data_IF_591368112622
#
_entry.id   IF_591368112622
#
_cell.length_a   1.000
_cell.length_b   1.000
_cell.length_c   1.000
_cell.angle_alpha   90.00
_cell.angle_beta   90.00
_cell.angle_gamma   90.00
#
_symmetry.space_group_name_H-M   'P 1'
#
loop_
_entity.id
_entity.type
_entity.pdbx_description
1 polymer ?
#
# COMPACT_ATOMS: atom_id res chain seq x y z
N UNK A 1 14.45 -15.72 0.72
CA UNK A 1 12.76 -15.72 0.98
C UNK A 1 12.36 -15.24 1.78
N UNK A 2 11.48 -14.60 2.07
CA UNK A 2 10.55 -13.99 3.00
C UNK A 2 9.12 -14.42 3.82
N UNK A 3 8.03 -14.16 4.15
CA UNK A 3 7.25 -14.67 4.79
C UNK A 3 5.87 -13.53 5.23
N UNK A 4 5.03 -13.71 4.61
CA UNK A 4 4.27 -12.71 4.62
C UNK A 4 2.70 -13.72 5.68
N UNK A 5 2.38 -13.34 6.97
CA UNK A 5 1.01 -13.92 7.12
C UNK A 5 0.59 -13.04 7.90
N UNK A 6 -0.93 -13.34 9.04
CA UNK A 6 -1.76 -12.87 10.14
C UNK A 6 -1.34 -13.57 10.78
N UNK A 7 -2.02 -13.01 12.34
CA UNK A 7 -1.64 -12.86 13.65
C UNK A 7 -2.06 -14.59 14.00
N UNK A 8 -3.08 -15.23 13.19
CA UNK A 8 -3.93 -16.22 13.62
C UNK A 8 -4.88 -16.30 12.56
N UNK A 9 -5.84 -17.57 12.50
CA UNK A 9 -6.49 -17.97 11.73
C UNK A 9 -8.15 -17.87 12.66
N UNK A 10 -9.22 -18.25 12.44
CA UNK A 10 -10.57 -18.02 12.88
C UNK A 10 -10.53 -18.25 14.25
N UNK A 11 -10.73 -19.23 15.09
CA UNK A 11 -10.46 -19.18 16.71
C UNK A 11 -9.48 -19.43 17.29
N UNK A 12 -8.42 -19.49 16.51
CA UNK A 12 -6.88 -19.84 17.13
C UNK A 12 -6.56 -18.74 18.11
N UNK A 13 -5.82 -19.14 19.05
CA UNK A 13 -5.18 -18.78 19.92
C UNK A 13 -3.90 -17.55 19.35
N UNK A 14 -4.23 -16.66 19.44
CA UNK A 14 -2.99 -15.61 18.73
C UNK A 14 -1.42 -15.65 19.56
N UNK A 15 -1.50 -16.51 20.25
CA UNK A 15 0.13 -16.31 20.85
C UNK A 15 0.84 -17.73 20.14
N UNK A 16 0.63 -18.58 21.57
CA UNK A 16 1.62 -19.76 21.03
C UNK A 16 1.78 -20.32 19.39
N UNK A 17 0.29 -20.67 18.97
CA UNK A 17 0.60 -20.91 17.45
C UNK A 17 1.39 -19.85 16.38
N UNK A 18 1.16 -18.26 16.76
CA UNK A 18 2.17 -18.26 15.64
C UNK A 18 3.47 -17.96 16.08
N UNK A 19 4.13 -18.04 17.09
CA UNK A 19 5.24 -18.26 17.32
C UNK A 19 6.04 -19.51 17.14
N UNK A 20 5.07 -20.29 16.84
CA UNK A 20 5.79 -21.83 16.35
C UNK A 20 5.72 -21.55 14.82
N UNK A 21 4.79 -20.80 14.31
CA UNK A 21 5.17 -20.75 12.97
C UNK A 21 6.00 -19.63 12.62
N UNK A 22 6.34 -18.30 13.10
CA UNK A 22 7.11 -17.87 13.04
C UNK A 22 8.54 -18.53 13.13
N UNK A 23 9.13 -19.70 14.10
CA UNK A 23 10.45 -20.30 14.10
C UNK A 23 10.33 -21.31 13.52
N UNK A 24 9.33 -22.17 12.71
CA UNK A 24 9.54 -22.95 11.76
C UNK A 24 9.69 -22.22 10.43
N UNK A 25 9.60 -21.29 9.98
CA UNK A 25 9.32 -20.38 8.77
C UNK A 25 10.97 -19.96 9.29
N UNK A 26 11.39 -19.47 10.04
CA UNK A 26 12.57 -18.78 10.05
C UNK A 26 13.70 -20.07 10.51
N UNK A 27 13.55 -21.10 10.97
CA UNK A 27 14.61 -22.51 10.94
C UNK A 27 13.99 -23.62 9.15
N UNK A 28 13.74 -22.64 8.54
CA UNK A 28 13.43 -23.53 6.98
C UNK A 28 13.97 -22.01 6.07
N UNK A 29 14.54 -20.46 6.92
CA UNK A 29 15.50 -19.66 6.42
C UNK A 29 14.76 -18.75 5.89
N UNK A 30 13.84 -18.26 6.18
CA UNK A 30 13.02 -16.98 6.01
C UNK A 30 14.13 -15.57 6.41
N UNK A 31 13.63 -15.05 5.80
CA UNK A 31 14.54 -13.46 6.32
C UNK A 31 14.09 -12.52 6.53
N UNK A 32 12.63 -12.22 6.90
CA UNK A 32 11.69 -11.36 6.73
C UNK A 32 10.42 -11.92 7.72
N UNK A 33 9.89 -11.56 8.19
CA UNK A 33 8.65 -11.64 8.53
C UNK A 33 7.35 -10.53 8.73
N UNK A 34 6.54 -10.54 7.64
CA UNK A 34 5.70 -9.72 7.62
C UNK A 34 4.33 -10.32 8.13
N UNK A 35 4.01 -9.30 9.26
CA UNK A 35 2.68 -9.76 10.32
C UNK A 35 1.26 -8.97 9.81
N UNK A 36 0.56 -9.39 9.22
CA UNK A 36 -1.00 -8.76 9.47
C UNK A 36 -1.31 -8.31 10.82
N UNK A 37 -1.76 -7.75 11.46
CA UNK A 37 -2.07 -7.45 12.86
C UNK A 37 -3.48 -7.81 12.99
N UNK A 38 -3.75 -8.59 12.12
CA UNK A 38 -5.52 -9.37 11.72
C UNK A 38 -5.20 -10.50 11.79
N UNK A 39 -6.52 -11.07 12.31
CA UNK A 39 -6.39 -12.68 12.17
C UNK A 39 -7.20 -12.79 11.33
N UNK A 40 -7.85 -13.90 10.12
CA UNK A 40 -8.28 -14.41 8.87
C UNK A 40 -9.17 -15.36 9.37
N UNK A 41 -10.49 -14.71 9.35
CA UNK A 41 -11.92 -15.71 9.13
C UNK A 41 -11.88 -16.38 8.09
N UNK A 42 -11.60 -17.45 7.55
CA UNK A 42 -11.48 -18.93 6.49
C UNK A 42 -12.78 -18.89 6.24
N UNK A 43 -13.75 -19.26 7.18
CA UNK A 43 -15.14 -19.29 7.01
C UNK A 43 -16.24 -18.27 7.64
N UNK A 44 -17.24 -17.43 6.93
CA UNK A 44 -18.06 -16.32 7.33
C UNK A 44 -17.63 -15.16 7.17
N UNK A 45 -16.85 -14.92 6.56
CA UNK A 45 -16.59 -13.42 6.19
C UNK A 45 -15.82 -13.45 4.52
N UNK A 46 -16.45 -13.04 3.89
CA UNK A 46 -15.65 -12.09 2.83
C UNK A 46 -14.18 -11.85 3.06
N UNK A 47 -13.39 -11.65 1.76
CA UNK A 47 -11.85 -11.02 1.75
C UNK A 47 -12.05 -9.82 1.72
N UNK A 48 -13.50 -9.19 1.96
CA UNK A 48 -13.21 -7.58 2.12
C UNK A 48 -13.10 -6.92 3.61
N UNK A 49 -14.46 -8.15 3.71
CA UNK A 49 -14.91 -8.05 5.62
C UNK A 49 -13.50 -8.43 6.18
N UNK A 50 -13.12 -9.66 5.97
CA UNK A 50 -12.10 -10.39 6.22
C UNK A 50 -10.41 -8.67 6.77
N UNK A 51 -11.01 -7.56 5.75
CA UNK A 51 -9.50 -6.61 6.12
C UNK A 51 -10.63 -5.25 6.92
N UNK A 52 -11.60 -5.72 7.68
CA UNK A 52 -12.51 -4.66 8.53
C UNK A 52 -13.20 -5.06 9.69
N UNK A 53 -13.73 -6.48 9.88
CA UNK A 53 -14.54 -6.78 11.36
C UNK A 53 -13.25 -7.65 11.83
N UNK A 54 -12.32 -8.36 11.49
CA UNK A 54 -11.22 -9.00 12.79
C UNK A 54 -10.62 -7.53 13.62
N UNK A 55 -10.50 -7.44 14.66
CA UNK A 55 -9.80 -6.07 15.43
C UNK A 55 -8.25 -6.44 14.66
N UNK A 56 -7.79 -4.87 14.91
CA UNK A 56 -6.12 -5.25 14.89
C UNK A 56 -5.62 -5.42 16.01
N UNK A 57 -4.60 -6.23 16.37
CA UNK A 57 -3.80 -6.17 17.15
C UNK A 57 -3.08 -6.11 17.10
N UNK A 58 -2.01 -4.64 17.29
CA UNK A 58 -0.67 -4.16 16.78
C UNK A 58 0.52 -4.87 18.51
N UNK A 59 -0.36 -4.75 19.32
CA UNK A 59 0.70 -5.46 20.77
C UNK A 59 1.11 -6.67 20.42
N UNK A 60 -0.04 -7.60 19.65
CA UNK A 60 0.53 -9.12 19.64
C UNK A 60 1.78 -9.15 18.72
N UNK A 61 1.98 -8.46 17.20
CA UNK A 61 2.93 -8.20 16.63
C UNK A 61 3.89 -7.68 17.27
N UNK A 62 4.19 -6.47 18.36
CA UNK A 62 4.98 -5.84 19.21
C UNK A 62 5.85 -7.56 19.98
N UNK A 63 5.16 -7.93 20.66
CA UNK A 63 5.47 -9.00 21.38
C UNK A 63 6.22 -10.33 20.75
N UNK A 64 5.88 -10.63 18.99
CA UNK A 64 6.96 -11.32 18.45
C UNK A 64 7.95 -10.36 17.58
N UNK A 65 7.76 -9.20 17.82
CA UNK A 65 9.04 -8.98 17.10
C UNK A 65 10.08 -8.52 18.17
N UNK A 66 9.58 -8.28 19.19
CA UNK A 66 10.58 -8.15 20.84
C UNK A 66 11.68 -9.43 21.38
N UNK A 67 10.64 -10.80 20.88
CA UNK A 67 10.65 -12.11 20.99
C UNK A 67 11.64 -12.75 19.94
N UNK A 68 11.51 -12.24 18.83
CA UNK A 68 12.62 -12.43 17.46
C UNK A 68 13.45 -11.64 17.35
N UNK A 69 13.60 -10.45 18.27
CA UNK A 69 15.05 -10.17 18.10
C UNK A 69 16.19 -10.37 17.99
N UNK A 70 17.29 -10.09 16.97
CA UNK A 70 17.13 -8.70 16.09
C UNK A 70 16.06 -9.32 14.71
N UNK A 71 15.88 -10.50 14.75
CA UNK A 71 15.04 -11.04 13.08
C UNK A 71 14.08 -10.33 13.56
N UNK A 72 14.04 -9.34 11.72
CA UNK A 72 13.28 -7.88 11.18
C UNK A 72 12.05 -8.78 10.88
N UNK A 73 11.15 -7.99 11.95
CA UNK A 73 9.62 -8.00 11.83
C UNK A 73 9.05 -6.66 11.10
N UNK A 74 8.15 -7.33 10.24
CA UNK A 74 7.69 -5.95 9.58
C UNK A 74 5.70 -5.80 9.97
N UNK A 75 5.66 -4.77 10.31
CA UNK A 75 4.04 -4.48 10.49
C UNK A 75 2.94 -4.30 9.56
N UNK A 76 1.77 -4.74 9.66
CA UNK A 76 0.86 -4.50 8.66
C UNK A 76 -0.29 -4.60 8.88
N UNK A 77 -1.49 -3.70 8.68
CA UNK A 77 -2.80 -3.69 8.61
C UNK A 77 -2.87 -2.45 8.88
N UNK A 78 -4.03 -1.67 8.55
CA UNK A 78 -4.56 -0.71 9.30
C UNK A 78 -4.04 0.71 9.49
N UNK A 79 -2.96 0.89 9.18
CA UNK A 79 -2.28 2.25 9.10
C UNK A 79 -2.22 3.25 7.50
N UNK A 80 -2.31 3.84 7.99
CA UNK A 80 -3.23 5.35 6.83
C UNK A 80 -2.49 6.12 6.50
N UNK A 81 -1.67 6.78 8.13
CA UNK A 81 -1.08 8.11 7.83
C UNK A 81 0.40 7.71 8.15
N UNK A 82 1.39 9.22 8.10
CA UNK A 82 2.70 9.68 7.92
C UNK A 82 2.81 9.21 9.76
N UNK A 83 2.26 9.66 10.43
CA UNK A 83 2.32 9.37 11.90
C UNK A 83 2.09 8.17 12.61
N UNK A 84 0.92 7.57 12.02
CA UNK A 84 0.60 5.53 12.19
C UNK A 84 2.23 5.48 11.83
N UNK A 85 2.53 5.58 10.76
CA UNK A 85 4.22 5.17 10.47
C UNK A 85 4.95 4.86 11.17
N UNK A 86 5.45 6.42 11.67
CA UNK A 86 6.45 6.53 12.48
C UNK A 86 6.19 6.05 13.92
N UNK A 87 5.13 5.65 14.09
CA UNK A 87 4.93 5.61 15.87
C UNK A 87 5.36 3.83 15.69
N UNK A 88 5.15 3.19 14.41
CA UNK A 88 5.63 1.76 14.57
C UNK A 88 7.00 1.75 14.38
N UNK A 89 7.96 2.58 14.14
CA UNK A 89 8.91 2.53 14.22
C UNK A 89 9.80 2.31 15.99
N UNK A 90 9.28 2.54 16.81
CA UNK A 90 9.56 2.12 18.28
C UNK A 90 9.55 0.85 18.61
N UNK A 91 9.00 -0.28 17.88
CA UNK A 91 8.44 -1.75 18.46
C UNK A 91 8.77 -2.37 16.95
N UNK A 92 8.51 -2.16 16.12
CA UNK A 92 9.14 -3.00 15.10
C UNK A 92 10.00 -2.60 13.79
N UNK A 93 10.86 -3.33 13.16
CA UNK A 93 12.14 -3.26 11.99
C UNK A 93 11.30 -2.49 10.29
N UNK A 94 9.90 -2.23 10.54
CA UNK A 94 9.40 -1.46 9.46
C UNK A 94 8.26 -1.67 9.44
N UNK A 95 7.38 -1.08 8.43
CA UNK A 95 5.76 -0.73 8.27
C UNK A 95 5.91 -1.65 6.51
N UNK A 96 4.58 -2.35 6.17
CA UNK A 96 3.87 -2.48 4.96
C UNK A 96 2.71 -1.63 5.07
N UNK A 97 2.61 -0.85 4.36
CA UNK A 97 1.39 -0.21 3.76
C UNK A 97 0.94 -0.79 2.66
N UNK A 98 -0.70 -0.76 2.73
CA UNK A 98 -1.61 -1.34 1.81
C UNK A 98 -2.30 -0.93 1.03
N UNK A 99 -3.91 -0.88 1.58
CA UNK A 99 -4.83 0.36 0.99
C UNK A 99 -4.55 1.70 1.39
N UNK A 100 -4.15 2.24 2.26
CA UNK A 100 -3.85 3.83 2.01
C UNK A 100 -2.49 3.78 0.63
N UNK A 101 -1.57 3.19 0.79
CA UNK A 101 -0.59 3.72 -0.28
C UNK A 101 -1.60 3.21 -1.91
N UNK A 102 -2.51 2.51 -2.00
CA UNK A 102 -3.31 2.74 -3.35
C UNK A 102 -4.13 3.67 -3.21
N UNK A 103 -5.13 4.04 -1.93
CA UNK A 103 -5.94 5.56 -2.56
C UNK A 103 -5.47 6.41 -2.46
N UNK A 104 -4.46 7.09 -1.31
CA UNK A 104 -3.49 8.37 -1.44
C UNK A 104 -2.33 8.00 -1.96
N UNK A 105 -1.88 7.49 -3.17
CA UNK A 105 -0.40 7.31 -3.07
C UNK A 105 0.49 8.32 -3.24
N UNK A 106 -0.05 9.97 -3.11
CA UNK A 106 0.94 11.08 -2.98
C UNK A 106 1.58 11.20 -1.26
N UNK A 107 0.85 9.84 -0.40
CA UNK A 107 1.41 9.75 0.86
C UNK A 107 3.00 9.24 0.82
N UNK A 108 2.67 8.71 -0.30
CA UNK A 108 4.27 8.05 -0.33
C UNK A 108 5.34 8.56 -0.50
N UNK A 109 5.16 10.06 -1.49
CA UNK A 109 6.44 10.59 -1.97
C UNK A 109 6.81 11.46 -0.84
N UNK A 110 6.38 11.34 0.86
CA UNK A 110 7.07 11.83 1.83
C UNK A 110 7.97 10.75 2.88
N UNK A 111 7.58 9.54 2.53
CA UNK A 111 8.39 8.22 3.04
C UNK A 111 9.76 7.96 2.99
N UNK A 112 10.18 8.88 1.93
CA UNK A 112 11.71 9.11 1.45
C UNK A 112 12.65 9.87 2.29
N UNK A 113 11.65 10.99 2.80
CA UNK A 113 12.74 12.25 3.48
C UNK A 113 12.49 11.84 5.46
N UNK A 114 11.23 11.11 5.48
CA UNK A 114 10.72 11.07 7.02
C UNK A 114 11.22 10.09 7.34
N UNK A 115 10.76 8.90 6.52
CA UNK A 115 11.54 6.97 6.98
C UNK A 115 12.96 7.30 7.29
N UNK A 116 14.07 7.66 5.79
CA UNK A 116 15.20 7.15 5.04
C UNK A 116 16.23 8.73 5.73
N UNK A 117 15.59 9.74 6.04
CA UNK A 117 16.10 11.24 5.75
C UNK A 117 16.73 11.50 4.73
N UNK A 118 16.10 11.35 3.61
CA UNK A 118 16.14 11.36 2.31
C UNK A 118 16.39 13.34 1.77
N UNK A 119 17.06 13.77 1.93
CA UNK A 119 16.73 15.09 1.50
C UNK A 119 16.38 15.70 0.16
N UNK A 120 16.45 15.03 -1.12
CA UNK A 120 15.73 15.35 -2.16
C UNK A 120 14.36 15.82 -1.76
N UNK A 121 13.68 16.48 -2.43
CA UNK A 121 12.35 17.10 -2.82
C UNK A 121 11.39 15.78 -3.00
N UNK A 122 10.55 16.08 -2.58
CA UNK A 122 9.20 15.04 -3.06
C UNK A 122 8.93 15.21 -4.18
N UNK A 123 8.50 14.55 -5.23
CA UNK A 123 8.05 14.62 -6.70
C UNK A 123 6.55 15.30 -6.38
N UNK A 124 6.71 16.03 -6.91
CA UNK A 124 5.23 16.73 -7.42
C UNK A 124 4.08 16.08 -7.89
N UNK A 125 2.55 15.72 -7.80
CA UNK A 125 1.42 15.82 -8.78
C UNK A 125 1.98 15.86 -9.82
N UNK A 126 2.06 17.00 -10.39
CA UNK A 126 2.45 17.52 -11.99
C UNK A 126 3.77 16.83 -12.49
N UNK A 127 4.59 16.74 -11.64
CA UNK A 127 6.06 15.79 -12.55
C UNK A 127 5.51 14.30 -12.63
N UNK A 128 4.92 13.51 -11.47
CA UNK A 128 4.40 12.35 -11.51
C UNK A 128 3.34 12.20 -13.04
N UNK A 129 2.40 13.60 -13.34
CA UNK A 129 1.53 13.17 -14.29
C UNK A 129 2.48 12.54 -15.70
N UNK A 130 3.29 14.07 -15.93
CA UNK A 130 4.26 13.77 -16.97
C UNK A 130 5.26 12.74 -17.31
N UNK A 131 5.63 11.91 -16.26
CA UNK A 131 6.14 10.97 -16.08
C UNK A 131 5.75 9.72 -16.20
N UNK A 132 4.17 10.04 -15.99
CA UNK A 132 3.33 8.54 -16.77
C UNK A 132 2.50 8.69 -17.75
N UNK A 133 2.43 10.21 -18.37
CA UNK A 133 2.08 10.23 -19.92
C UNK A 133 3.39 9.91 -20.59
N UNK A 134 4.78 10.07 -20.61
CA UNK A 134 5.60 9.46 -21.31
C UNK A 134 5.58 8.35 -21.29
N UNK A 135 5.31 7.26 -19.57
CA UNK A 135 5.31 5.97 -19.36
C UNK A 135 3.76 5.32 -20.87
N UNK A 136 3.24 5.65 -20.34
CA UNK A 136 1.57 5.79 -21.15
C UNK A 136 2.07 5.27 -22.65
N UNK A 137 2.56 6.68 -22.83
CA UNK A 137 3.23 6.83 -24.70
C UNK A 137 3.64 5.08 -25.01
N UNK A 138 4.65 5.01 -24.16
CA UNK A 138 6.04 3.96 -24.38
C UNK A 138 5.04 2.56 -24.43
N UNK A 139 4.27 2.44 -22.99
CA UNK A 139 3.29 0.80 -23.41
C UNK A 139 2.66 1.23 -24.33
N UNK A 140 1.72 1.87 -24.92
CA UNK A 140 0.84 1.80 -25.73
C UNK A 140 1.55 1.67 -26.98
N UNK A 141 2.50 1.92 -27.29
CA UNK A 141 3.44 1.65 -28.29
C UNK A 141 3.64 0.22 -28.48
N UNK A 142 2.96 -0.47 -27.49
CA UNK A 142 3.58 -2.28 -27.20
C UNK A 142 1.93 -2.93 -26.95
N UNK A 143 1.06 -1.85 -27.55
CA UNK A 143 -0.18 -2.38 -27.04
C UNK A 143 -1.12 -2.40 -25.69
N UNK A 144 -0.07 -1.55 -25.30
CA UNK A 144 -1.22 -1.58 -23.77
C UNK A 144 -2.13 -0.89 -24.02
N UNK A 145 -3.34 -0.94 -23.32
CA UNK A 145 -4.64 -0.06 -23.58
C UNK A 145 -4.13 0.65 -22.44
N UNK A 146 -4.45 2.23 -22.76
CA UNK A 146 -4.45 3.22 -21.44
C UNK A 146 -5.26 3.12 -20.26
N UNK A 147 -6.02 2.33 -20.41
CA UNK A 147 -7.13 2.37 -19.04
C UNK A 147 -6.10 1.48 -18.26
N UNK A 148 -5.47 0.00 -18.31
CA UNK A 148 -4.62 -0.49 -17.61
C UNK A 148 -3.51 0.11 -16.83
N UNK A 149 -3.14 1.21 -17.29
CA UNK A 149 -2.42 2.10 -16.89
C UNK A 149 -3.66 2.97 -15.85
N UNK A 150 -4.29 3.86 -16.45
CA UNK A 150 -4.67 5.10 -15.45
C UNK A 150 -5.64 4.45 -14.69
N UNK A 151 -6.28 3.48 -14.62
CA UNK A 151 -6.86 3.05 -13.58
C UNK A 151 -6.24 2.98 -12.29
N UNK A 152 -4.58 2.64 -11.93
CA UNK A 152 -4.11 2.73 -11.01
C UNK A 152 -3.69 4.42 -10.25
N UNK A 153 -3.92 5.25 -11.54
CA UNK A 153 -3.53 6.72 -10.87
C UNK A 153 -4.62 7.44 -10.23
N UNK A 154 -5.84 6.65 -10.28
CA UNK A 154 -7.14 7.65 -9.85
C UNK A 154 -6.66 8.06 -8.47
N UNK A 155 -5.90 7.67 -7.61
CA UNK A 155 -5.94 7.83 -6.46
C UNK A 155 -4.58 9.19 -5.90
N UNK A 156 -3.93 9.33 -6.87
CA UNK A 156 -3.03 10.45 -7.28
C UNK A 156 -3.64 11.68 -6.85
N UNK A 157 -5.38 12.25 -7.33
CA UNK A 157 -6.15 13.16 -6.74
C UNK A 157 -6.82 13.16 -5.56
N UNK A 158 -6.71 12.34 -4.53
CA UNK A 158 -7.03 12.04 -3.42
C UNK A 158 -7.42 13.37 -2.56
N UNK A 159 -8.19 13.56 -2.53
CA UNK A 159 -8.53 14.97 -1.13
C UNK A 159 -8.62 16.21 -1.86
N UNK A 160 -8.31 16.21 -3.44
CA UNK A 160 -8.18 17.34 -4.16
C UNK A 160 -9.36 18.19 -4.84
N UNK A 161 -9.65 19.60 -4.48
CA UNK A 161 -10.67 19.99 -5.79
C UNK A 161 -10.57 19.81 -6.91
N UNK A 162 -11.35 18.78 -7.28
CA UNK A 162 -11.94 18.41 -9.18
C UNK A 162 -11.64 17.26 -8.97
N UNK A 163 -11.06 16.01 -8.19
CA UNK A 163 -11.07 14.63 -7.94
C UNK A 163 -11.75 13.62 -8.81
N UNK A 164 -12.92 14.53 -8.89
CA UNK A 164 -14.31 13.75 -9.34
C UNK A 164 -14.11 13.73 -10.97
N UNK A 165 -13.93 15.21 -11.02
CA UNK A 165 -14.07 15.00 -12.54
C UNK A 165 -12.32 14.81 -13.36
N UNK A 166 -11.60 14.48 -12.40
CA UNK A 166 -10.09 13.56 -13.01
C UNK A 166 -10.10 12.17 -12.95
N UNK A 167 -11.01 11.44 -11.90
CA UNK A 167 -11.32 10.21 -12.01
C UNK A 167 -12.71 9.99 -13.21
N UNK A 168 -12.85 10.13 -13.53
CA UNK A 168 -14.04 10.55 -14.36
C UNK A 168 -13.17 10.09 -15.87
N UNK A 169 -12.17 11.02 -15.75
CA UNK A 169 -11.57 11.34 -17.12
C UNK A 169 -10.31 9.90 -17.09
N UNK A 170 -9.73 9.95 -16.27
CA UNK A 170 -8.96 8.70 -15.77
C UNK A 170 -10.21 7.29 -16.00
N UNK A 171 -10.59 7.48 -15.95
CA UNK A 171 -11.82 5.57 -16.06
C UNK A 171 -12.79 5.41 -17.39
N UNK A 172 -13.02 6.62 -18.04
CA UNK A 172 -14.12 7.00 -18.83
C UNK A 172 -13.52 7.54 -20.09
N UNK A 173 -12.91 9.04 -20.01
CA UNK A 173 -12.58 9.24 -21.60
C UNK A 173 -11.46 8.93 -21.10
N UNK A 174 -10.73 7.48 -21.09
CA UNK A 174 -9.29 7.40 -21.90
C UNK A 174 -10.05 6.13 -22.23
N UNK A 175 -11.09 5.58 -22.50
CA UNK A 175 -11.78 4.10 -23.06
C UNK A 175 -12.49 4.98 -24.37
N UNK A 176 -12.61 6.09 -24.60
CA UNK A 176 -12.96 7.07 -26.06
C UNK A 176 -12.18 7.04 -27.06
N UNK A 177 -12.65 6.66 -28.30
CA UNK A 177 -11.46 6.88 -29.57
C UNK A 177 -10.85 7.92 -29.76
N UNK A 178 -9.80 8.14 -30.16
CA UNK A 178 -8.69 9.05 -30.00
C UNK A 178 -7.94 9.52 -28.88
N UNK A 179 -8.14 8.67 -27.53
CA UNK A 179 -7.55 8.72 -26.16
C UNK A 179 -6.82 8.69 -26.42
N UNK A 180 -5.44 9.58 -25.30
CA UNK A 180 -4.15 9.03 -25.22
C UNK A 180 -3.14 9.27 -24.18
N UNK A 181 -1.80 9.62 -23.82
CA UNK A 181 -1.19 10.00 -23.09
C UNK A 181 -1.69 11.29 -22.72
N UNK A 182 -2.02 12.34 -23.33
CA UNK A 182 -1.89 13.86 -23.42
C UNK A 182 -3.77 13.39 -22.47
N UNK A 183 -4.77 12.58 -22.48
CA UNK A 183 -6.18 12.16 -21.72
C UNK A 183 -5.67 12.57 -20.36
N UNK A 184 -4.35 12.03 -20.22
CA UNK A 184 -3.62 12.19 -18.55
C UNK A 184 -3.11 13.63 -18.19
N UNK A 185 -2.72 14.25 -18.98
CA UNK A 185 -2.67 15.51 -18.69
C UNK A 185 -3.80 16.45 -18.59
N UNK A 186 -5.08 16.18 -19.44
CA UNK A 186 -5.67 16.60 -19.71
C UNK A 186 -6.74 16.65 -18.09
N UNK A 187 -7.14 15.24 -17.82
CA UNK A 187 -7.21 14.59 -16.13
C UNK A 187 -6.39 15.48 -15.02
N UNK A 188 -5.31 16.03 -15.25
CA UNK A 188 -4.83 16.79 -14.30
C UNK A 188 -5.65 18.21 -14.74
N UNK A 189 -5.45 18.87 -15.49
CA UNK A 189 -5.79 19.91 -15.86
C UNK A 189 -7.31 20.10 -15.26
N UNK A 190 -8.02 19.23 -14.99
CA UNK A 190 -9.58 18.94 -13.84
C UNK A 190 -9.04 19.58 -12.52
N UNK A 191 -8.23 19.46 -11.93
CA UNK A 191 -7.60 19.69 -10.80
C UNK A 191 -7.90 21.43 -10.19
N UNK A 192 -7.90 21.45 -9.17
CA UNK A 192 -8.06 23.12 -8.58
C UNK A 192 -6.86 22.95 -7.73
N UNK A 193 -5.88 23.16 -8.12
CA UNK A 193 -4.71 23.33 -7.41
C UNK A 193 -4.01 24.68 -7.64
#
# INVERSE_FOLDING_TARGET
VTVKCRIGIDDMDIGKPLNDFADAVIGAGAKVLYVHARKAWLNGLSPKENRTIPPLDYARVYELANRLAPFPVIINGGIETLEQVEAQFENVSGVMMGRAAYHNPMLLSKIDGLVYGDSKPAPSLAEIIDIMSEYAAIQMAKGVRLNSITRHMIGLAYGLPGARRFRQIMTMDVLKEGAGPHTIKQAFQALKI
#
